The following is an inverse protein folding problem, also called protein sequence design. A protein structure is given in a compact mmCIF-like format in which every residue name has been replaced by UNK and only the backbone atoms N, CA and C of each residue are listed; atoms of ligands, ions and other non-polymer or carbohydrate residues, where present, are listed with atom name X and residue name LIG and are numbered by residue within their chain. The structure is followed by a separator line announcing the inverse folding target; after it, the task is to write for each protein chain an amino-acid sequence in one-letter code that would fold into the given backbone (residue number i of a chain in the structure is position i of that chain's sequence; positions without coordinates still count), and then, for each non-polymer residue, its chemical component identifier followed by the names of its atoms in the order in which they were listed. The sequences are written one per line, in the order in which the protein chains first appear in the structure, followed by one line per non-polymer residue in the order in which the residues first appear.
data_IF_071460943618
#
_entry.id   IF_071460943618
#
_cell.length_a   1.000
_cell.length_b   1.000
_cell.length_c   1.000
_cell.angle_alpha   90.00
_cell.angle_beta   90.00
_cell.angle_gamma   90.00
#
_symmetry.space_group_name_H-M   'P 1'
#
loop_
_entity.id
_entity.type
_entity.pdbx_description
1 polymer ?
#
# COMPACT_ATOMS: atom_id res chain seq x y z
N UNK A 1 -10.85 -28.99 6.95
CA UNK A 1 -11.43 -27.71 7.14
C UNK A 1 -11.53 -27.70 5.83
N UNK A 2 -12.95 -27.44 5.81
CA UNK A 2 -14.04 -26.51 5.14
C UNK A 2 -13.76 -24.89 5.00
N UNK A 3 -13.08 -23.66 4.08
CA UNK A 3 -13.58 -22.86 4.72
C UNK A 3 -15.18 -22.07 4.88
N UNK A 4 -16.09 -22.66 4.47
CA UNK A 4 -17.65 -22.46 4.26
C UNK A 4 -18.05 -22.76 5.52
N UNK A 5 -17.33 -23.28 7.14
CA UNK A 5 -17.54 -23.28 8.24
C UNK A 5 -16.51 -22.25 8.85
N UNK A 6 -15.57 -21.84 8.64
CA UNK A 6 -15.13 -20.40 9.23
C UNK A 6 -15.50 -20.29 10.55
N UNK A 7 -14.68 -20.36 11.76
CA UNK A 7 -15.16 -19.40 12.32
C UNK A 7 -13.66 -18.13 12.96
N UNK A 8 -14.63 -17.69 13.64
CA UNK A 8 -13.80 -16.48 14.36
C UNK A 8 -12.77 -16.66 15.14
N UNK A 9 -12.32 -17.85 15.57
CA UNK A 9 -11.14 -18.22 16.22
C UNK A 9 -10.33 -18.81 15.59
N UNK A 10 -10.65 -19.56 14.72
CA UNK A 10 -9.93 -20.03 13.04
C UNK A 10 -8.85 -18.71 12.40
N UNK A 11 -10.10 -17.71 12.28
CA UNK A 11 -9.55 -16.26 11.82
C UNK A 11 -8.32 -16.35 12.64
N UNK A 12 -8.59 -15.60 14.14
CA UNK A 12 -7.89 -15.27 14.84
C UNK A 12 -6.67 -16.04 15.00
N UNK A 13 -6.81 -17.29 14.75
CA UNK A 13 -5.22 -18.18 15.03
C UNK A 13 -4.48 -18.07 13.97
N UNK A 14 -5.33 -18.39 12.57
CA UNK A 14 -4.61 -18.05 11.75
C UNK A 14 -3.72 -16.10 11.68
N UNK A 15 -4.36 -15.43 11.79
CA UNK A 15 -4.39 -14.28 12.11
C UNK A 15 -2.81 -14.04 13.14
N UNK A 16 -2.68 -15.14 13.97
CA UNK A 16 -1.76 -15.07 15.25
C UNK A 16 -0.03 -16.34 14.41
N UNK A 17 -0.52 -16.97 14.06
CA UNK A 17 0.07 -18.24 12.77
C UNK A 17 0.67 -17.15 11.86
N UNK A 18 0.27 -16.59 10.90
CA UNK A 18 0.82 -15.79 9.92
C UNK A 18 1.72 -14.81 10.79
N UNK A 19 1.63 -13.93 11.53
CA UNK A 19 2.47 -13.19 11.66
C UNK A 19 3.76 -14.12 12.28
N UNK A 20 3.58 -15.25 12.57
CA UNK A 20 4.76 -16.05 13.56
C UNK A 20 5.67 -16.94 12.61
N UNK A 21 4.71 -17.33 11.85
CA UNK A 21 5.70 -18.16 10.67
C UNK A 21 6.34 -17.22 9.62
N UNK A 22 7.56 -18.13 8.92
CA UNK A 22 8.72 -17.76 8.70
C UNK A 22 8.36 -17.64 6.88
N UNK A 23 8.46 -16.87 6.30
CA UNK A 23 8.23 -16.92 4.91
C UNK A 23 8.93 -18.30 3.91
N UNK A 24 7.80 -18.64 2.94
CA UNK A 24 8.55 -20.03 2.12
C UNK A 24 10.32 -19.58 1.52
N UNK A 25 11.53 -19.81 1.95
CA UNK A 25 12.37 -20.10 0.91
C UNK A 25 12.19 -19.67 -0.30
N UNK A 26 12.51 -18.80 -1.25
CA UNK A 26 12.44 -18.47 -2.55
C UNK A 26 14.47 -19.47 -2.97
N UNK A 27 14.45 -20.46 -3.77
CA UNK A 27 15.05 -20.88 -4.41
C UNK A 27 16.24 -19.71 -4.82
N UNK A 28 17.42 -19.50 -4.69
CA UNK A 28 18.40 -18.70 -4.90
C UNK A 28 18.23 -16.83 -4.48
N UNK A 29 17.22 -17.00 -3.31
CA UNK A 29 16.98 -15.75 -2.90
C UNK A 29 18.37 -15.14 -1.40
N UNK A 30 19.12 -14.26 -2.05
CA UNK A 30 19.90 -13.84 -0.47
C UNK A 30 18.92 -13.14 0.88
N UNK A 31 18.76 -13.64 1.81
CA UNK A 31 18.15 -13.41 3.15
C UNK A 31 19.07 -12.03 3.18
N UNK A 32 18.12 -11.16 3.33
CA UNK A 32 18.52 -9.82 4.75
C UNK A 32 17.75 -9.88 5.30
N UNK A 33 19.26 -9.32 6.44
CA UNK A 33 18.85 -9.23 7.93
C UNK A 33 17.66 -9.06 8.22
N UNK A 34 17.36 -8.93 9.09
CA UNK A 34 16.36 -8.29 9.52
C UNK A 34 16.89 -6.55 10.04
N UNK A 35 15.74 -5.74 9.44
CA UNK A 35 16.22 -4.05 9.94
C UNK A 35 17.27 -3.36 8.83
N UNK A 36 18.08 -4.60 7.90
CA UNK A 36 18.78 -3.99 6.55
C UNK A 36 17.66 -2.90 5.50
N UNK A 37 18.49 -2.02 4.93
CA UNK A 37 17.54 -1.35 4.44
C UNK A 37 17.98 -1.74 3.04
N UNK A 38 17.15 -1.74 2.02
CA UNK A 38 17.27 -2.09 0.88
C UNK A 38 17.84 -1.06 0.09
N UNK A 39 18.97 -1.22 -0.78
CA UNK A 39 20.35 0.17 -1.39
C UNK A 39 19.29 1.13 -1.98
N UNK A 40 18.24 0.06 -2.88
CA UNK A 40 17.13 1.02 -4.27
C UNK A 40 16.10 1.72 -3.19
N UNK A 41 15.39 1.12 -2.64
CA UNK A 41 14.00 1.83 -1.73
C UNK A 41 14.09 1.76 -0.66
N UNK A 42 15.37 1.90 0.19
CA UNK A 42 15.29 2.50 1.41
C UNK A 42 14.32 1.66 2.67
N UNK A 43 13.51 0.78 1.95
CA UNK A 43 13.00 0.02 2.96
C UNK A 43 13.52 -0.65 4.00
N UNK A 44 13.30 -1.19 5.11
CA UNK A 44 13.76 -1.70 6.18
C UNK A 44 13.33 -3.46 5.97
N UNK A 45 14.29 -4.38 5.55
CA UNK A 45 13.68 -5.54 5.73
C UNK A 45 13.30 -6.40 6.83
N UNK A 46 11.86 -7.22 6.80
CA UNK A 46 11.38 -7.95 7.52
C UNK A 46 11.84 -9.09 8.17
N UNK A 47 13.11 -8.97 7.46
CA UNK A 47 13.82 -10.29 8.02
C UNK A 47 13.23 -11.70 7.27
N UNK A 48 13.02 -12.84 8.04
CA UNK A 48 12.24 -13.69 7.28
C UNK A 48 10.74 -13.84 7.73
N UNK A 49 10.03 -13.11 8.64
CA UNK A 49 8.90 -12.91 8.96
C UNK A 49 8.25 -11.88 7.89
N UNK A 50 7.04 -11.76 8.29
CA UNK A 50 5.93 -11.17 6.93
C UNK A 50 6.06 -9.87 7.27
N UNK A 51 5.94 -9.00 6.25
CA UNK A 51 5.98 -7.43 6.88
C UNK A 51 4.29 -6.90 7.48
N UNK A 52 4.18 -6.01 8.11
CA UNK A 52 2.87 -5.53 8.81
C UNK A 52 2.06 -5.61 7.47
N UNK A 53 2.51 -4.96 6.21
CA UNK A 53 1.55 -4.08 5.68
C UNK A 53 0.75 -5.71 4.57
N UNK A 54 1.97 -6.51 4.40
CA UNK A 54 1.93 -7.72 4.26
C UNK A 54 0.74 -8.51 4.69
N UNK A 55 0.84 -8.41 6.37
CA UNK A 55 -0.63 -9.11 7.10
C UNK A 55 -1.49 -8.56 7.25
N UNK A 56 -1.20 -7.26 6.33
CA UNK A 56 -2.59 -6.13 6.75
C UNK A 56 -3.72 -6.52 5.81
N UNK A 57 -2.82 -6.59 4.28
CA UNK A 57 -3.51 -6.96 2.79
C UNK A 57 -4.09 -8.39 2.86
N UNK A 58 -3.30 -9.53 3.59
CA UNK A 58 -4.10 -10.87 3.52
C UNK A 58 -4.89 -10.58 4.30
N UNK A 59 -5.26 -9.66 5.53
CA UNK A 59 -6.54 -10.21 6.29
C UNK A 59 -7.82 -9.37 5.54
N UNK A 60 -7.44 -8.24 4.64
CA UNK A 60 -8.28 -7.56 3.61
C UNK A 60 -8.88 -8.67 2.84
N UNK A 61 -8.00 -9.10 2.03
CA UNK A 61 -8.43 -10.03 1.02
C UNK A 61 -8.97 -10.88 1.19
N UNK A 62 -8.76 -11.83 2.83
CA UNK A 62 -9.95 -12.46 3.20
C UNK A 62 -11.07 -12.45 3.58
N UNK A 63 -10.97 -11.04 4.39
CA UNK A 63 -12.36 -10.30 4.54
C UNK A 63 -13.14 -10.22 3.93
N UNK A 64 -12.38 -9.79 2.35
CA UNK A 64 -12.95 -9.26 1.31
C UNK A 64 -13.42 -10.73 0.49
N UNK A 65 -13.15 -11.85 0.13
CA UNK A 65 -13.71 -13.19 -0.04
C UNK A 65 -14.80 -13.35 1.17
N UNK A 66 -14.34 -13.82 2.38
CA UNK A 66 -15.70 -14.13 3.17
C UNK A 66 -17.03 -13.05 2.97
N UNK A 67 -16.99 -11.75 2.87
CA UNK A 67 -17.93 -10.74 2.98
C UNK A 67 -18.70 -11.21 1.34
N UNK A 68 -17.63 -11.83 0.35
CA UNK A 68 -18.62 -11.73 -1.25
C UNK A 68 -19.36 -13.05 -0.86
N UNK A 69 -18.81 -14.65 -0.28
CA UNK A 69 -19.69 -15.64 -0.46
C UNK A 69 -20.73 -15.66 1.03
N UNK A 70 -20.54 -14.72 1.97
CA UNK A 70 -21.73 -14.29 2.83
C UNK A 70 -22.78 -13.69 2.16
N UNK A 71 -22.86 -13.10 1.06
CA UNK A 71 -23.82 -12.05 0.78
C UNK A 71 -24.42 -13.66 -0.99
N UNK A 72 -23.33 -13.97 -1.47
CA UNK A 72 -23.49 -14.96 -1.86
C UNK A 72 -24.62 -16.44 -1.64
N UNK A 73 -24.51 -16.20 -0.67
CA UNK A 73 -25.64 -17.48 0.51
C UNK A 73 -24.11 -18.97 0.33
N UNK A 74 -22.90 -18.69 0.15
CA UNK A 74 -22.14 -19.97 -0.23
C UNK A 74 -21.45 -19.92 0.63
N UNK A 75 -21.08 -18.99 1.75
CA UNK A 75 -19.97 -19.01 3.04
C UNK A 75 -20.43 -19.13 4.11
N UNK A 76 -20.11 -18.88 5.29
CA UNK A 76 -20.05 -19.07 6.92
C UNK A 76 -21.40 -17.82 7.10
N UNK A 77 -22.14 -18.13 7.70
CA UNK A 77 -23.32 -17.48 8.23
C UNK A 77 -23.00 -16.19 8.80
N UNK A 78 -21.01 -16.29 9.28
CA UNK A 78 -20.74 -14.76 9.91
C UNK A 78 -19.50 -14.61 9.59
N UNK A 79 -19.03 -13.38 8.93
CA UNK A 79 -17.44 -13.09 8.17
C UNK A 79 -16.62 -13.30 9.52
N UNK A 80 -16.01 -14.43 9.46
CA UNK A 80 -14.41 -14.77 10.32
C UNK A 80 -13.79 -13.75 10.71
N UNK A 81 -13.56 -12.30 9.57
CA UNK A 81 -12.95 -11.57 9.64
C UNK A 81 -13.46 -10.14 10.14
N UNK A 82 -14.45 -10.03 11.44
CA UNK A 82 -14.89 -8.41 11.80
C UNK A 82 -14.45 -7.35 11.89
N UNK A 83 -15.03 -6.31 11.05
CA UNK A 83 -14.32 -5.29 11.56
C UNK A 83 -14.31 -4.59 13.20
N UNK A 84 -13.21 -3.78 13.17
CA UNK A 84 -13.60 -3.37 14.57
C UNK A 84 -14.15 -2.99 15.11
N UNK A 85 -14.73 -2.57 16.36
CA UNK A 85 -15.71 -1.66 16.66
C UNK A 85 -15.57 -0.81 16.36
N UNK A 86 -16.19 0.56 16.22
CA UNK A 86 -15.85 1.74 16.07
C UNK A 86 -15.45 2.24 17.45
N UNK A 87 -14.47 2.58 17.11
CA UNK A 87 -14.31 4.12 18.39
C UNK A 87 -14.84 5.28 18.32
N UNK A 88 -15.67 5.54 19.41
CA UNK A 88 -16.92 6.61 19.61
C UNK A 88 -16.04 7.90 19.50
N UNK A 89 -14.49 7.92 19.74
CA UNK A 89 -13.74 9.01 19.49
C UNK A 89 -12.76 9.46 18.51
N UNK A 90 -13.02 8.82 17.24
CA UNK A 90 -12.67 9.19 16.11
C UNK A 90 -13.37 10.75 15.84
N UNK A 91 -12.74 12.15 15.13
CA UNK A 91 -12.62 13.17 14.77
C UNK A 91 -13.93 12.94 13.65
N UNK A 92 -15.34 13.06 13.73
CA UNK A 92 -16.36 12.71 13.15
C UNK A 92 -16.70 13.83 11.93
N UNK A 93 -15.63 15.21 11.54
CA UNK A 93 -15.45 15.97 10.46
C UNK A 93 -14.50 15.92 9.76
N UNK A 94 -13.22 15.22 10.02
CA UNK A 94 -12.25 15.25 9.36
C UNK A 94 -12.42 14.59 7.67
N UNK A 95 -12.34 15.69 6.72
CA UNK A 95 -12.53 15.25 4.87
C UNK A 95 -13.52 14.94 5.36
N UNK A 96 -15.19 15.51 5.84
CA UNK A 96 -16.48 15.22 5.02
C UNK A 96 -16.93 16.15 4.33
N UNK A 97 -17.68 15.20 3.35
CA UNK A 97 -18.02 15.94 2.14
C UNK A 97 -19.71 16.51 2.89
N UNK A 98 -19.89 17.58 3.04
CA UNK A 98 -21.34 18.17 3.72
C UNK A 98 -22.16 17.80 2.93
N UNK A 99 -22.23 17.26 1.45
CA UNK A 99 -23.33 16.25 1.12
C UNK A 99 -23.37 14.88 1.07
N UNK A 100 -22.65 14.44 1.97
CA UNK A 100 -22.57 12.85 1.88
C UNK A 100 -22.61 12.83 3.49
N UNK A 101 -23.03 11.94 4.05
CA UNK A 101 -23.50 11.37 5.48
C UNK A 101 -22.05 10.63 5.68
N UNK A 102 -21.11 11.15 6.82
CA UNK A 102 -19.82 10.59 7.41
C UNK A 102 -19.77 9.34 7.71
N UNK A 103 -19.23 8.29 6.96
CA UNK A 103 -19.06 6.78 7.10
C UNK A 103 -17.59 6.88 7.79
N UNK A 104 -17.66 6.41 9.19
CA UNK A 104 -16.52 6.05 9.78
C UNK A 104 -15.76 4.47 8.77
N UNK A 105 -14.73 4.87 7.94
CA UNK A 105 -14.51 3.68 7.63
C UNK A 105 -14.21 2.62 8.60
N UNK A 106 -14.48 1.24 8.71
CA UNK A 106 -13.75 0.55 10.07
C UNK A 106 -12.88 -0.35 9.47
N UNK A 107 -11.51 -0.32 10.51
CA UNK A 107 -10.85 -1.25 9.85
C UNK A 107 -10.97 -2.67 10.26
N UNK A 108 -9.89 -4.05 9.81
CA UNK A 108 -10.68 -5.36 10.20
C UNK A 108 -9.76 -5.28 11.90
N UNK A 109 -10.42 -6.13 12.21
CA UNK A 109 -10.17 -6.13 13.94
C UNK A 109 -8.82 -6.50 13.88
N UNK A 110 -8.48 -7.81 13.25
CA UNK A 110 -7.15 -8.60 12.75
C UNK A 110 -6.41 -7.51 12.26
N UNK A 111 -6.37 -6.56 11.82
CA UNK A 111 -5.49 -6.02 11.07
C UNK A 111 -4.21 -4.98 11.77
N UNK A 112 -2.73 -5.45 11.87
CA UNK A 112 -1.97 -5.21 12.44
C UNK A 112 -2.01 -3.29 12.42
N UNK A 113 -1.59 -2.63 13.23
CA UNK A 113 -1.03 -1.38 13.42
C UNK A 113 -0.21 -0.69 12.40
N UNK A 114 -0.23 -0.34 11.53
CA UNK A 114 0.83 0.51 10.31
C UNK A 114 1.03 1.29 11.05
N UNK A 115 3.13 1.38 11.91
CA UNK A 115 3.28 2.59 11.78
C UNK A 115 3.04 3.85 10.56
N UNK A 116 2.63 4.65 10.36
CA UNK A 116 2.69 5.96 9.56
C UNK A 116 4.08 6.33 9.44
N UNK A 117 4.56 5.76 8.44
CA UNK A 117 6.01 6.67 7.86
C UNK A 117 5.25 7.38 7.26
N UNK A 118 6.05 9.04 7.99
CA UNK A 118 6.24 10.07 7.28
C UNK A 118 7.35 9.89 6.38
N UNK A 119 6.74 10.41 4.83
CA UNK A 119 7.53 10.42 3.75
C UNK A 119 8.82 10.98 4.06
N UNK A 120 9.88 10.38 3.32
CA UNK A 120 11.58 11.01 3.61
C UNK A 120 11.59 12.43 2.54
N UNK A 121 11.17 13.34 2.49
CA UNK A 121 11.76 14.28 2.12
C UNK A 121 12.91 14.21 1.56
N UNK A 122 13.36 14.55 0.59
CA UNK A 122 14.66 15.09 -0.34
C UNK A 122 14.73 17.06 0.03
N UNK A 123 15.85 17.14 1.01
CA UNK A 123 16.05 18.58 1.54
C UNK A 123 16.69 18.88 -0.14
N UNK A 124 15.91 20.44 -0.10
CA UNK A 124 15.83 21.30 -1.71
C UNK A 124 17.43 21.14 -2.20
N UNK A 125 18.16 21.43 -1.18
CA UNK A 125 19.56 21.72 -1.52
C UNK A 125 20.26 20.10 -2.50
N UNK A 126 19.75 19.51 -1.34
CA UNK A 126 20.16 17.94 -2.04
C UNK A 126 19.55 17.69 -3.92
N UNK A 127 18.15 17.87 -3.43
CA UNK A 127 17.57 17.80 -5.16
C UNK A 127 18.27 18.78 -6.28
N UNK A 128 18.84 20.16 -5.51
CA UNK A 128 19.29 21.06 -6.90
C UNK A 128 20.71 20.24 -7.08
N UNK A 129 21.53 19.67 -5.93
CA UNK A 129 22.92 19.26 -6.61
C UNK A 129 22.68 18.00 -7.25
N UNK A 130 21.52 16.82 -6.86
CA UNK A 130 21.34 16.16 -7.40
C UNK A 130 20.91 16.43 -9.31
N UNK A 131 19.86 17.34 -9.34
CA UNK A 131 19.85 18.26 -11.10
C UNK A 131 21.15 18.66 -11.46
N UNK A 132 21.66 19.70 -10.59
CA UNK A 132 22.84 20.27 -11.41
C UNK A 132 23.86 18.96 -12.47
N UNK A 133 23.82 17.78 -11.30
CA UNK A 133 24.33 16.67 -12.04
C UNK A 133 24.02 15.89 -13.24
N UNK A 134 22.81 16.30 -13.38
CA UNK A 134 22.23 15.33 -14.56
C UNK A 134 23.30 15.64 -15.97
N UNK A 135 23.53 14.67 -16.85
CA UNK A 135 24.33 14.96 -17.64
C UNK A 135 23.44 15.72 -19.12
N UNK A 136 22.41 14.96 -19.44
CA UNK A 136 21.74 15.15 -20.44
C UNK A 136 20.13 15.96 -20.24
N UNK A 137 19.84 16.56 -21.22
CA UNK A 137 18.63 17.53 -20.77
C UNK A 137 17.45 16.66 -20.69
N UNK A 138 17.80 15.48 -21.71
CA UNK A 138 16.44 14.17 -21.21
C UNK A 138 16.33 14.24 -20.01
N UNK A 139 17.14 13.83 -19.25
CA UNK A 139 17.30 13.17 -18.05
C UNK A 139 17.20 14.42 -16.66
N UNK A 140 16.98 15.60 -17.27
CA UNK A 140 16.86 17.35 -16.63
C UNK A 140 15.17 17.09 -16.93
N UNK A 141 14.55 17.10 -17.92
CA UNK A 141 13.43 17.01 -18.46
C UNK A 141 12.67 15.73 -17.85
N UNK A 142 13.09 15.00 -17.69
CA UNK A 142 12.10 13.36 -16.68
C UNK A 142 12.21 13.77 -15.78
N UNK A 143 13.13 14.22 -14.75
CA UNK A 143 13.54 14.58 -13.38
C UNK A 143 11.93 16.02 -13.08
N UNK A 144 12.58 16.71 -14.12
CA UNK A 144 11.60 18.18 -13.76
C UNK A 144 10.03 17.47 -13.83
N UNK A 145 9.57 16.80 -14.84
CA UNK A 145 8.36 16.49 -14.99
C UNK A 145 8.15 15.44 -14.07
N UNK A 146 8.46 14.66 -13.30
CA UNK A 146 8.26 14.06 -12.60
C UNK A 146 8.19 14.31 -10.94
N UNK A 147 9.25 15.50 -10.73
CA UNK A 147 8.60 16.22 -9.63
C UNK A 147 7.75 17.18 -10.08
N UNK A 148 7.22 17.95 -10.85
CA UNK A 148 5.68 18.73 -11.29
C UNK A 148 4.52 17.77 -10.95
N UNK A 149 4.66 16.82 -11.66
CA UNK A 149 3.66 16.11 -12.00
C UNK A 149 3.79 14.59 -11.15
N UNK A 150 4.41 14.42 -9.94
CA UNK A 150 3.88 13.24 -9.30
C UNK A 150 3.75 12.01 -10.08
N UNK A 151 3.85 12.05 -11.41
CA UNK A 151 3.50 10.92 -12.51
C UNK A 151 4.19 9.44 -12.18
N UNK A 152 3.81 8.51 -12.42
CA UNK A 152 4.84 6.90 -12.04
C UNK A 152 5.58 7.26 -13.48
N UNK A 153 6.94 6.58 -13.13
CA UNK A 153 8.26 6.46 -13.98
C UNK A 153 7.74 5.81 -14.92
N UNK A 154 6.43 4.45 -15.21
CA UNK A 154 6.45 4.04 -16.28
C UNK A 154 5.40 4.91 -17.32
N UNK A 155 4.78 6.02 -16.35
CA UNK A 155 3.68 6.68 -17.59
C UNK A 155 4.87 8.05 -18.21
N UNK A 156 5.52 8.42 -17.54
CA UNK A 156 6.39 9.62 -18.48
C UNK A 156 7.52 8.67 -19.16
N UNK A 157 8.14 7.64 -19.03
CA UNK A 157 8.56 7.17 -20.16
C UNK A 157 8.02 6.39 -21.11
N UNK A 158 6.92 6.07 -21.21
CA UNK A 158 5.78 5.85 -22.21
C UNK A 158 5.05 7.09 -22.63
N UNK A 159 5.52 8.23 -22.25
CA UNK A 159 4.47 9.18 -23.13
C UNK A 159 5.57 9.76 -24.52
N UNK A 160 4.76 10.60 -25.66
CA UNK A 160 5.38 10.86 -26.98
C UNK A 160 5.06 12.17 -27.27
N UNK A 161 5.88 12.19 -27.64
CA UNK A 161 5.93 13.92 -28.17
C UNK A 161 4.34 14.79 -28.71
N UNK A 162 3.90 13.62 -29.38
CA UNK A 162 1.96 13.89 -29.49
C UNK A 162 1.19 13.94 -28.25
N UNK A 163 1.59 13.48 -27.04
CA UNK A 163 0.75 13.98 -25.72
C UNK A 163 1.48 15.30 -25.37
N UNK A 164 2.08 15.89 -25.94
CA UNK A 164 2.54 17.20 -24.79
C UNK A 164 2.04 18.56 -26.16
N UNK A 165 0.94 18.99 -25.00
CA UNK A 165 0.47 20.03 -25.61
C UNK A 165 1.01 21.46 -24.99
N UNK A 166 2.36 22.22 -25.51
CA UNK A 166 2.62 23.51 -25.02
C UNK A 166 2.25 24.45 -24.80
N UNK A 167 0.92 24.65 -25.87
CA UNK A 167 0.09 25.49 -25.44
C UNK A 167 -1.24 25.88 -24.61
N UNK A 168 -1.23 24.65 -23.64
CA UNK A 168 -2.18 24.27 -22.62
C UNK A 168 -1.13 24.06 -21.04
N UNK A 169 0.29 23.84 -21.58
CA UNK A 169 1.24 23.36 -20.65
C UNK A 169 0.75 21.93 -20.17
N UNK A 170 -0.57 20.91 -20.86
CA UNK A 170 0.09 19.25 -20.36
C UNK A 170 0.35 18.37 -21.19
N UNK A 171 0.37 17.84 -20.26
CA UNK A 171 0.95 16.08 -20.79
C UNK A 171 -0.35 14.97 -20.98
N UNK A 172 -0.69 14.49 -21.74
CA UNK A 172 -1.19 13.22 -21.34
C UNK A 172 -0.69 11.88 -20.85
N UNK A 173 -1.25 11.69 -20.37
CA UNK A 173 -0.60 10.62 -19.57
C UNK A 173 -1.48 9.42 -19.82
N UNK A 174 -1.16 7.93 -20.31
CA UNK A 174 -2.16 7.13 -20.79
C UNK A 174 -0.88 5.78 -19.71
N UNK A 175 -2.68 5.48 -19.00
CA UNK A 175 -2.18 4.54 -18.28
C UNK A 175 -2.33 2.91 -18.94
#
# INVERSE_FOLDING_TARGET
MSWVRATRCEARDFSRWLALIDKPRKAGGGKRAAGAANPVTGKRSPGSKYAPSTLAHSKTVLRGFYAFHLEAGSGPIVNPFPLARGSAGGRAHAHHNPMEPFANERAGRYRPRLTQRVPRRIPDDRFNQIFARLRSDRDRALVALWVSTGARASELLGARGGDVDPGQQLITVIR
#
